data_IF_536434530655
#
_entry.id   IF_536434530655
#
_cell.length_a   1.000
_cell.length_b   1.000
_cell.length_c   1.000
_cell.angle_alpha   90.00
_cell.angle_beta   90.00
_cell.angle_gamma   90.00
#
_symmetry.space_group_name_H-M   'P 1'
#
loop_
_entity.id
_entity.type
_entity.pdbx_description
1 polymer ?
#
# COMPACT_ATOMS: atom_id res chain seq x y z
N UNK A 1 -5.57 -9.78 -9.05
CA UNK A 1 -6.38 -9.39 -7.74
C UNK A 1 -7.00 -9.98 -6.53
N UNK A 2 -7.26 -9.24 -5.32
CA UNK A 2 -7.53 -9.87 -4.02
C UNK A 2 -8.15 -9.56 -3.53
N UNK A 3 -9.35 -10.51 -2.85
CA UNK A 3 -9.94 -9.82 -1.54
C UNK A 3 -9.54 -9.49 -0.17
N UNK A 4 -10.23 -8.69 0.12
CA UNK A 4 -9.86 -7.71 1.44
C UNK A 4 -8.86 -8.49 1.89
N UNK A 5 -9.58 -9.89 2.43
CA UNK A 5 -8.43 -10.54 3.43
C UNK A 5 -7.65 -11.03 3.08
N UNK A 6 -7.52 -11.45 1.67
CA UNK A 6 -6.22 -12.11 1.21
C UNK A 6 -4.99 -10.85 0.67
N UNK A 7 -5.79 -9.67 0.56
CA UNK A 7 -4.63 -8.55 0.67
C UNK A 7 -3.64 -7.69 1.67
N UNK A 8 -5.17 -8.24 2.83
CA UNK A 8 -4.39 -8.19 4.31
C UNK A 8 -3.62 -8.93 4.64
N UNK A 9 -3.67 -10.07 4.74
CA UNK A 9 -2.55 -11.00 4.87
C UNK A 9 -1.60 -11.41 3.56
N UNK A 10 -1.42 -10.92 2.17
CA UNK A 10 -0.33 -10.51 1.58
C UNK A 10 0.17 -9.05 2.22
N UNK A 11 -0.17 -8.07 2.70
CA UNK A 11 0.46 -7.36 3.38
C UNK A 11 1.00 -7.68 5.04
N UNK A 12 0.36 -8.79 5.23
CA UNK A 12 1.21 -9.33 6.30
C UNK A 12 0.46 -8.31 7.97
N UNK A 13 -0.97 -7.63 7.38
CA UNK A 13 -2.26 -7.01 8.26
C UNK A 13 -2.82 -7.91 8.59
N UNK A 14 -3.34 -7.34 9.71
CA UNK A 14 -4.99 -7.82 10.15
C UNK A 14 -6.10 -7.37 9.30
N UNK A 15 -7.02 -7.90 8.62
CA UNK A 15 -8.16 -7.11 7.83
C UNK A 15 -9.26 -6.04 8.23
N UNK A 16 -9.24 -6.31 9.36
CA UNK A 16 -9.68 -5.42 10.30
C UNK A 16 -8.68 -3.36 10.37
N UNK A 17 -7.58 -3.53 10.82
CA UNK A 17 -6.61 -2.83 10.53
C UNK A 17 -6.49 -2.46 8.78
N UNK A 18 -6.17 -3.25 8.09
CA UNK A 18 -5.99 -3.04 6.71
C UNK A 18 -6.77 -1.69 5.91
N UNK A 19 -8.48 -1.71 5.94
CA UNK A 19 -9.09 -0.72 5.66
C UNK A 19 -8.68 1.17 5.84
N UNK A 20 -8.62 0.85 7.68
CA UNK A 20 -7.49 2.35 7.77
C UNK A 20 -6.43 2.17 7.70
N UNK A 21 -5.46 1.72 6.95
CA UNK A 21 -3.95 1.91 7.20
C UNK A 21 -3.66 1.23 5.51
N UNK A 22 -4.19 0.94 4.82
CA UNK A 22 -3.86 0.47 3.31
C UNK A 22 -4.67 1.87 2.56
N UNK A 23 -3.84 2.51 2.04
CA UNK A 23 -4.60 4.04 1.03
C UNK A 23 -4.91 3.20 -0.34
N UNK A 24 -4.50 2.45 -0.41
CA UNK A 24 -5.05 1.57 -2.06
C UNK A 24 -6.48 1.69 -2.11
N UNK A 25 -7.39 2.44 -3.16
CA UNK A 25 -8.40 2.35 -3.27
C UNK A 25 -8.77 1.25 -3.78
N UNK A 26 -9.47 0.30 -3.12
CA UNK A 26 -10.58 -1.06 -3.70
C UNK A 26 -11.25 -0.82 -5.42
N UNK A 27 -11.04 -1.92 -6.23
CA UNK A 27 -11.73 -1.58 -7.35
C UNK A 27 -12.89 -2.11 -7.09
N UNK A 28 -14.13 -1.60 -7.96
CA UNK A 28 -15.35 -1.91 -7.94
C UNK A 28 -15.88 -3.14 -9.14
N UNK A 29 -16.00 -3.92 -8.75
CA UNK A 29 -16.32 -4.81 -10.40
C UNK A 29 -17.66 -5.11 -10.63
N UNK A 30 -17.97 -5.55 -11.77
CA UNK A 30 -19.06 -5.25 -12.54
C UNK A 30 -20.15 -6.02 -11.56
N UNK A 31 -19.99 -7.19 -10.49
CA UNK A 31 -21.03 -8.00 -9.74
C UNK A 31 -20.79 -7.15 -7.95
N UNK A 32 -20.27 -6.42 -8.31
CA UNK A 32 -20.61 -5.38 -6.73
C UNK A 32 -19.34 -5.88 -5.86
N UNK A 33 -18.43 -6.40 -6.20
CA UNK A 33 -17.52 -7.03 -5.01
C UNK A 33 -16.08 -6.02 -5.28
N UNK A 34 -15.64 -5.82 -4.34
CA UNK A 34 -14.36 -4.92 -4.36
C UNK A 34 -13.36 -5.66 -4.09
N UNK A 35 -12.74 -5.57 -4.88
CA UNK A 35 -10.73 -5.97 -4.90
C UNK A 35 -9.90 -5.45 -4.86
N UNK A 36 -8.67 -5.87 -4.49
CA UNK A 36 -7.66 -4.45 -4.78
C UNK A 36 -6.58 -5.53 -5.75
N UNK A 37 -5.94 -4.25 -6.81
CA UNK A 37 -4.93 -5.12 -7.28
C UNK A 37 -3.15 -5.12 -6.62
N UNK A 38 -2.94 -6.09 -6.98
CA UNK A 38 -1.44 -6.75 -6.16
C UNK A 38 -0.63 -5.96 -6.81
N UNK A 39 -0.73 -5.24 -7.72
CA UNK A 39 0.73 -3.93 -8.03
C UNK A 39 0.66 -2.84 -7.09
N UNK A 40 -1.02 -2.72 -7.22
CA UNK A 40 -0.99 -1.50 -6.94
C UNK A 40 -0.73 -1.37 -4.86
N UNK A 41 -1.01 -2.73 -4.45
CA UNK A 41 -0.23 -2.88 -3.36
C UNK A 41 1.26 -3.23 -3.10
N UNK A 42 1.81 -4.13 -4.53
CA UNK A 42 3.41 -3.67 -4.67
C UNK A 42 3.74 -2.45 -4.59
N UNK A 43 3.55 -1.47 -5.17
CA UNK A 43 3.92 -0.14 -5.37
C UNK A 43 3.60 0.49 -4.13
N UNK A 44 2.68 0.46 -3.24
CA UNK A 44 3.09 0.65 -2.24
C UNK A 44 3.78 -0.09 -1.14
N UNK A 45 4.18 -0.46 -1.05
CA UNK A 45 4.71 -1.33 -0.12
C UNK A 45 6.09 -1.15 -0.51
N UNK A 46 6.33 -0.70 -1.81
CA UNK A 46 7.72 -0.55 -2.31
C UNK A 46 7.78 1.36 -2.12
N UNK A 47 6.93 1.81 -2.08
CA UNK A 47 6.77 2.99 -1.55
C UNK A 47 7.10 3.33 -0.53
N UNK A 48 6.82 2.60 0.84
CA UNK A 48 7.42 2.20 1.89
C UNK A 48 8.68 1.38 2.64
N UNK A 49 9.03 0.97 1.43
CA UNK A 49 10.57 0.43 1.62
C UNK A 49 11.53 1.95 1.31
N UNK A 50 10.87 2.29 0.27
CA UNK A 50 11.97 3.50 -0.44
C UNK A 50 12.32 4.72 1.02
N UNK A 51 11.24 4.50 1.69
CA UNK A 51 11.25 5.19 2.86
C UNK A 51 10.28 6.71 2.06
N UNK A 52 10.11 7.74 2.80
CA UNK A 52 9.45 9.19 2.23
C UNK A 52 10.66 9.59 1.68
N UNK A 53 10.84 9.54 0.13
CA UNK A 53 11.82 9.78 -0.59
C UNK A 53 12.19 10.93 -0.60
N UNK A 54 11.43 12.20 0.46
CA UNK A 54 11.88 13.85 0.64
C UNK A 54 12.65 13.33 1.40
N UNK A 55 13.09 12.31 2.40
CA UNK A 55 14.04 12.26 3.44
C UNK A 55 15.94 12.06 3.35
N UNK A 56 16.33 11.25 2.25
CA UNK A 56 17.56 10.82 1.95
C UNK A 56 18.47 12.13 1.43
N UNK A 57 18.03 12.46 0.36
CA UNK A 57 18.91 13.82 -0.01
C UNK A 57 18.64 15.09 0.32
N UNK A 58 17.47 15.05 1.57
CA UNK A 58 17.10 16.43 1.79
C UNK A 58 17.98 16.49 2.95
N UNK A 59 18.56 15.50 3.35
CA UNK A 59 19.81 15.18 4.73
C UNK A 59 20.99 15.74 4.22
N UNK A 60 22.07 15.36 2.68
CA UNK A 60 22.83 15.65 2.34
C UNK A 60 23.21 16.79 1.93
N UNK A 61 22.00 17.63 1.88
CA UNK A 61 21.90 19.00 1.19
C UNK A 61 22.39 20.24 2.54
N UNK A 62 22.36 19.46 3.29
CA UNK A 62 21.96 20.49 5.61
C UNK A 62 23.47 19.91 6.12
N UNK A 63 24.77 19.31 5.21
CA UNK A 63 25.50 18.70 6.01
C UNK A 63 26.93 19.45 5.10
N UNK A 64 26.72 20.52 4.46
CA UNK A 64 27.73 21.18 3.65
C UNK A 64 29.04 21.29 4.79
#
# INVERSE_FOLDING_TARGET
>A
MLKKSDAAGYCGMAAKAFEGLCPVTAVEMPNGVRLWDARDLDAWLDGLKAGDADSDDAILDKLG
#
